data_IF_036008650383
#
_entry.id   IF_036008650383
#
_cell.length_a   1.000
_cell.length_b   1.000
_cell.length_c   1.000
_cell.angle_alpha   90.00
_cell.angle_beta   90.00
_cell.angle_gamma   90.00
#
_symmetry.space_group_name_H-M   'P 1'
#
loop_
_entity.id
_entity.type
_entity.pdbx_description
1 polymer ?
#
# COMPACT_ATOMS: atom_id res chain seq x y z
N UNK A 1 -19.74 5.90 9.30
CA UNK A 1 -18.65 4.81 8.64
C UNK A 1 -18.88 4.09 7.68
N UNK A 2 -17.25 5.03 6.52
CA UNK A 2 -17.85 3.60 5.43
C UNK A 2 -17.06 2.44 5.26
N UNK A 3 -17.45 1.02 4.71
CA UNK A 3 -16.46 0.64 4.88
C UNK A 3 -15.39 0.51 4.02
N UNK A 4 -14.73 1.53 3.86
CA UNK A 4 -13.49 1.48 2.93
C UNK A 4 -12.55 2.55 3.62
N UNK A 5 -11.13 1.98 3.32
CA UNK A 5 -9.90 2.17 4.56
C UNK A 5 -8.73 2.06 3.17
N UNK A 6 -7.87 3.18 3.33
CA UNK A 6 -7.08 3.46 2.46
C UNK A 6 -5.65 3.54 3.22
N UNK A 7 -4.31 3.49 2.34
CA UNK A 7 -3.42 3.44 3.18
C UNK A 7 -2.13 3.52 2.01
N UNK A 8 -0.55 3.71 2.02
CA UNK A 8 0.12 3.56 1.33
C UNK A 8 1.72 2.61 1.14
N UNK A 9 1.95 1.86 0.71
CA UNK A 9 3.28 0.98 0.96
C UNK A 9 4.15 1.07 0.46
N UNK A 10 5.15 0.63 0.68
CA UNK A 10 6.80 0.53 -0.42
C UNK A 10 6.36 -0.47 -1.41
N UNK A 11 6.29 -0.75 -2.73
CA UNK A 11 6.17 -1.27 -3.65
C UNK A 11 7.28 -2.50 -3.53
N UNK A 12 8.37 -2.46 -3.28
CA UNK A 12 9.80 -3.00 -3.02
C UNK A 12 9.45 -4.02 -2.14
N UNK A 13 8.88 -3.73 -1.04
CA UNK A 13 8.72 -4.48 0.40
C UNK A 13 7.54 -5.78 -0.16
N UNK A 14 8.17 -6.48 -0.67
CA UNK A 14 7.13 -8.20 -1.42
C UNK A 14 6.49 -8.29 -0.11
N UNK A 15 6.81 -8.28 1.54
CA UNK A 15 5.88 -8.78 3.16
C UNK A 15 4.80 -8.04 2.62
N UNK A 16 4.86 -6.48 2.37
CA UNK A 16 3.69 -5.63 2.82
C UNK A 16 2.86 -6.24 1.29
N UNK A 17 3.54 -6.04 0.24
CA UNK A 17 2.90 -6.78 -1.17
C UNK A 17 1.97 -7.72 -0.75
N UNK A 18 2.38 -8.91 -0.32
CA UNK A 18 1.52 -9.79 0.15
C UNK A 18 0.73 -9.70 0.84
N UNK A 19 1.04 -9.30 2.02
CA UNK A 19 0.17 -8.72 3.27
C UNK A 19 -1.28 -8.09 2.53
N UNK A 20 -1.40 -6.86 1.51
CA UNK A 20 -1.68 -5.87 1.77
C UNK A 20 -2.81 -6.49 0.50
N UNK A 21 -2.26 -7.03 -0.65
CA UNK A 21 -3.19 -7.61 -1.61
C UNK A 21 -3.49 -9.07 -1.88
N UNK A 22 -3.11 -9.56 -1.19
CA UNK A 22 -3.05 -11.78 -0.78
C UNK A 22 -3.50 -11.92 0.08
N UNK A 23 -3.02 -10.99 1.53
CA UNK A 23 -4.27 -11.17 2.95
C UNK A 23 -5.01 -10.33 3.45
N UNK A 24 -4.89 -9.30 2.72
CA UNK A 24 -6.05 -8.80 3.33
C UNK A 24 -7.30 -8.82 1.80
N UNK A 25 -6.58 -8.83 0.85
CA UNK A 25 -7.73 -8.91 -0.34
C UNK A 25 -8.08 -7.43 -0.75
N UNK A 26 -6.82 -6.60 -0.63
CA UNK A 26 -7.49 -5.12 -0.80
C UNK A 26 -6.62 -4.77 -2.29
N UNK A 27 -7.05 -4.33 -3.28
CA UNK A 27 -6.59 -3.43 -4.88
C UNK A 27 -6.18 -2.73 -4.60
N UNK A 28 -5.30 -2.32 -5.98
CA UNK A 28 -4.45 -1.04 -5.97
C UNK A 28 -4.78 -0.42 -6.88
N UNK A 29 -5.12 0.99 -7.80
CA UNK A 29 -5.00 1.33 -9.08
C UNK A 29 -4.04 2.66 -9.04
N UNK A 30 -3.26 3.02 -7.89
CA UNK A 30 -2.86 4.14 -8.01
C UNK A 30 -1.46 4.16 -7.33
N UNK A 31 -0.17 4.40 -8.12
CA UNK A 31 1.40 4.85 -7.79
C UNK A 31 1.20 6.68 -7.59
N UNK A 32 2.29 6.57 -6.80
CA UNK A 32 2.40 7.99 -5.66
C UNK A 32 4.10 7.63 -5.82
N UNK A 33 4.92 8.51 -7.21
CA UNK A 33 6.10 8.74 -7.18
C UNK A 33 6.67 9.51 -6.22
N UNK A 34 7.41 9.19 -5.94
CA UNK A 34 8.43 9.82 -4.63
C UNK A 34 7.79 10.75 -3.06
N UNK A 35 6.55 9.56 -2.50
CA UNK A 35 5.21 10.22 -2.01
C UNK A 35 5.87 11.12 -0.78
N UNK A 36 6.88 11.05 -0.22
CA UNK A 36 7.56 11.39 1.08
C UNK A 36 8.82 12.62 0.74
N UNK A 37 9.49 13.03 -0.77
CA UNK A 37 10.43 13.49 -1.16
C UNK A 37 11.57 13.03 -0.14
N UNK A 38 12.88 13.57 -0.36
CA UNK A 38 14.24 13.10 0.52
C UNK A 38 13.75 12.98 1.74
N UNK A 39 14.39 11.44 2.31
CA UNK A 39 14.41 11.49 3.38
C UNK A 39 15.87 11.32 4.23
N UNK A 40 15.59 12.04 5.61
CA UNK A 40 17.12 12.38 6.26
C UNK A 40 17.01 10.91 7.38
N UNK A 41 17.20 10.14 6.79
CA UNK A 41 17.09 8.57 7.27
C UNK A 41 17.85 8.08 7.48
N UNK A 42 18.90 7.41 8.47
CA UNK A 42 19.78 6.55 7.89
C UNK A 42 19.42 5.14 6.84
N UNK A 43 18.18 4.50 6.88
CA UNK A 43 17.86 3.67 5.77
C UNK A 43 17.86 4.30 4.72
N UNK A 44 17.08 5.08 4.44
CA UNK A 44 16.71 5.71 3.04
C UNK A 44 17.00 6.67 2.51
N UNK A 45 18.18 7.19 2.63
CA UNK A 45 18.99 8.20 2.82
C UNK A 45 19.70 7.80 1.06
N UNK A 46 18.98 8.30 -0.04
CA UNK A 46 19.34 8.35 -1.57
C UNK A 46 18.15 7.58 -2.00
N UNK A 47 17.43 6.56 -1.50
CA UNK A 47 16.74 6.07 -2.15
C UNK A 47 14.76 6.77 -2.17
N UNK A 48 14.17 6.47 -3.64
CA UNK A 48 13.35 6.83 -3.75
C UNK A 48 11.86 6.41 -2.77
N UNK A 49 10.72 7.51 -2.61
CA UNK A 49 9.83 7.37 -1.60
C UNK A 49 8.77 6.86 -2.47
N UNK A 50 9.01 6.01 -2.91
CA UNK A 50 7.32 5.55 -4.55
C UNK A 50 6.95 4.66 -3.44
N UNK A 51 5.74 4.82 -3.70
CA UNK A 51 3.92 4.04 -2.51
C UNK A 51 3.20 3.77 -3.52
N UNK A 52 2.28 3.14 -3.50
CA UNK A 52 1.37 1.91 -3.80
C UNK A 52 0.22 2.47 -2.88
N UNK A 53 -0.37 2.96 -3.25
CA UNK A 53 -1.94 2.98 -2.04
C UNK A 53 -2.54 1.53 -2.48
N UNK A 54 -3.37 1.19 -1.59
CA UNK A 54 -4.26 0.12 -0.72
C UNK A 54 -5.47 0.83 -0.86
N UNK A 55 -6.63 0.44 -1.47
CA UNK A 55 -7.55 0.43 -1.32
C UNK A 55 -8.54 -0.36 -0.82
N UNK A 56 -8.89 -0.64 0.09
CA UNK A 56 -9.37 -1.63 1.20
C UNK A 56 -10.72 -1.59 1.03
N UNK A 57 -12.02 -1.93 0.51
CA UNK A 57 -13.64 -2.69 0.12
C UNK A 57 -13.46 -3.19 1.35
N UNK A 58 -14.26 -3.52 2.61
CA UNK A 58 -14.88 -4.32 3.56
C UNK A 58 -15.42 -5.35 2.93
N UNK A 59 -16.44 -4.92 2.10
CA UNK A 59 -17.44 -5.39 1.71
C UNK A 59 -17.52 -6.09 0.42
N UNK A 60 -16.28 -5.59 0.04
CA UNK A 60 -15.99 -6.34 -1.53
C UNK A 60 -15.89 -7.88 -1.82
N UNK A 61 -16.56 -8.45 -2.17
CA UNK A 61 -16.81 -10.26 -2.52
C UNK A 61 -15.05 -10.77 -2.28
N UNK A 62 -13.98 -9.94 -2.71
CA UNK A 62 -12.69 -10.84 -2.54
C UNK A 62 -12.12 -10.85 -1.27
N UNK A 63 -12.86 -9.82 -0.18
CA UNK A 63 -12.29 -9.71 1.14
C UNK A 63 -13.49 -10.74 1.86
N UNK A 64 -14.38 -10.60 1.39
CA UNK A 64 -15.28 -11.82 2.16
C UNK A 64 -15.23 -12.66 1.65
N UNK A 65 -14.73 -13.32 1.39
CA UNK A 65 -14.44 -14.80 0.58
C UNK A 65 -13.20 -15.15 0.82
N UNK A 66 -11.91 -14.71 1.50
CA UNK A 66 -10.93 -14.83 1.98
C UNK A 66 -10.75 -15.78 3.47
#
# INVERSE_FOLDING_TARGET
>A
MTDWVTWTFDPLQRVNAIFNLERLGATSQTYIKNAYGELDDDQNIGLTTDRVQVDWDLSSPRVLQQ
#
